data_IF_390268907948
#
_entry.id   IF_390268907948
#
_cell.length_a   1.000
_cell.length_b   1.000
_cell.length_c   1.000
_cell.angle_alpha   90.00
_cell.angle_beta   90.00
_cell.angle_gamma   90.00
#
_symmetry.space_group_name_H-M   'P 1'
#
loop_
_entity.id
_entity.type
_entity.pdbx_description
1 polymer ?
#
# COMPACT_ATOMS: atom_id res chain seq x y z
N UNK A 1 -14.78 -7.12 6.94
CA UNK A 1 -14.37 -6.43 6.26
C UNK A 1 -13.30 -7.14 5.80
N UNK A 2 -12.91 -7.92 4.43
CA UNK A 2 -11.74 -8.71 3.96
C UNK A 2 -10.84 -7.90 3.59
N UNK A 3 -9.58 -8.07 4.41
CA UNK A 3 -8.37 -7.50 4.46
C UNK A 3 -7.98 -7.79 2.83
N UNK A 4 -7.17 -7.22 2.33
CA UNK A 4 -5.98 -7.38 0.57
C UNK A 4 -5.25 -7.70 0.81
N UNK A 5 -4.72 -8.52 -0.08
CA UNK A 5 -3.14 -8.94 -0.12
C UNK A 5 -2.71 -8.04 -1.02
N UNK A 6 -1.23 -8.09 -1.03
CA UNK A 6 -0.32 -7.15 -1.42
C UNK A 6 -1.05 -7.43 -3.48
N UNK A 7 -0.99 -8.41 -3.61
CA UNK A 7 -1.45 -8.75 -5.01
C UNK A 7 -2.60 -7.68 -5.66
N UNK A 8 -4.03 -7.94 -4.60
CA UNK A 8 -5.01 -7.53 -5.06
C UNK A 8 -4.73 -5.73 -4.86
N UNK A 9 -3.96 -5.60 -3.94
CA UNK A 9 -3.80 -3.77 -3.59
C UNK A 9 -2.80 -3.76 -5.53
N UNK A 10 -2.22 -4.47 -5.93
CA UNK A 10 -1.54 -4.36 -6.92
C UNK A 10 -2.51 -4.53 -8.10
N UNK A 11 -3.65 -5.38 -8.08
CA UNK A 11 -4.22 -5.44 -9.09
C UNK A 11 -5.76 -4.05 -8.95
N UNK A 12 -5.83 -4.03 -8.01
CA UNK A 12 -6.68 -2.33 -7.95
C UNK A 12 -6.51 -0.89 -8.05
N UNK A 13 -4.85 -0.97 -8.18
CA UNK A 13 -4.32 -0.07 -8.84
C UNK A 13 -4.35 0.14 -10.59
N UNK A 14 -4.43 -0.77 -10.84
CA UNK A 14 -4.64 -1.42 -12.70
C UNK A 14 -6.22 -1.04 -12.87
N UNK A 15 -7.08 -1.94 -12.08
CA UNK A 15 -8.40 -0.92 -12.06
C UNK A 15 -9.31 -0.01 -11.99
N UNK A 16 -8.03 0.63 -11.08
CA UNK A 16 -8.03 2.26 -11.36
C UNK A 16 -7.43 3.17 -12.09
N UNK A 17 -6.57 2.32 -13.03
CA UNK A 17 -6.34 2.62 -14.08
C UNK A 17 -4.64 3.87 -13.67
N UNK A 18 -4.51 3.81 -12.00
CA UNK A 18 -3.64 5.03 -11.32
C UNK A 18 -2.01 4.00 -11.22
N UNK A 19 -1.03 4.88 -11.53
CA UNK A 19 0.05 4.33 -10.70
C UNK A 19 0.12 4.86 -9.18
N UNK A 20 0.86 3.42 -8.81
CA UNK A 20 1.71 3.57 -7.48
C UNK A 20 1.78 5.25 -7.10
N UNK A 21 2.77 5.56 -7.72
CA UNK A 21 3.26 6.87 -7.41
C UNK A 21 1.54 8.17 -7.34
N UNK A 22 0.96 8.25 -8.48
CA UNK A 22 0.28 8.98 -8.32
C UNK A 22 -1.13 8.55 -7.37
N UNK A 23 -0.98 7.62 -6.82
CA UNK A 23 -2.02 7.41 -5.40
C UNK A 23 -1.29 7.99 -4.16
N UNK A 24 -0.11 7.70 -4.68
CA UNK A 24 1.00 8.60 -3.42
C UNK A 24 0.83 9.65 -3.67
N UNK A 25 1.30 10.56 -4.30
CA UNK A 25 1.05 12.06 -4.40
C UNK A 25 -0.24 12.22 -3.46
N UNK A 26 -1.12 12.18 -4.48
CA UNK A 26 -2.85 12.05 -4.11
C UNK A 26 -2.52 11.99 -1.93
N UNK A 27 -1.86 10.90 -1.19
CA UNK A 27 -1.90 10.64 -0.19
C UNK A 27 -0.95 11.16 0.82
N UNK A 28 -0.11 12.32 -0.16
CA UNK A 28 0.72 12.42 0.74
C UNK A 28 2.11 11.37 0.92
N UNK A 29 1.91 10.80 0.24
CA UNK A 29 3.61 9.43 0.48
C UNK A 29 4.25 9.12 -1.67
N UNK A 30 5.44 8.59 -0.65
CA UNK A 30 6.19 8.32 -1.97
C UNK A 30 6.10 7.04 -2.87
N UNK A 31 5.92 7.09 -3.82
CA UNK A 31 6.35 5.67 -4.81
C UNK A 31 7.14 4.68 -4.03
N UNK A 32 8.21 5.19 -3.35
CA UNK A 32 9.15 4.10 -2.88
C UNK A 32 8.71 3.90 -1.39
N UNK A 33 8.23 4.59 -0.57
CA UNK A 33 7.00 4.04 0.62
C UNK A 33 6.10 2.99 0.43
N UNK A 34 5.62 3.47 -0.65
CA UNK A 34 4.56 2.10 -1.50
C UNK A 34 4.87 0.83 -1.94
N UNK A 35 5.94 0.71 -2.30
CA UNK A 35 6.44 0.20 -3.11
C UNK A 35 7.34 -0.89 -1.75
N UNK A 36 7.76 0.01 -0.69
CA UNK A 36 8.14 -1.19 0.57
C UNK A 36 7.29 -2.05 0.99
N UNK A 37 6.43 -1.20 1.05
CA UNK A 37 4.79 -1.73 1.83
C UNK A 37 4.12 -3.14 0.66
N UNK A 38 4.03 -2.54 -0.30
CA UNK A 38 3.27 -3.54 -1.32
C UNK A 38 5.04 -4.67 -1.80
N UNK A 39 6.02 -4.51 -1.74
CA UNK A 39 6.94 -5.62 -1.48
C UNK A 39 7.21 -6.73 -0.45
N UNK A 40 7.26 -6.25 0.96
CA UNK A 40 6.97 -6.51 2.08
C UNK A 40 8.12 -6.26 2.49
N UNK A 41 9.02 -5.64 2.45
CA UNK A 41 10.16 -5.37 2.57
C UNK A 41 10.50 -4.64 4.27
N UNK A 42 9.35 -3.61 4.31
CA UNK A 42 8.71 -3.54 5.57
C UNK A 42 7.50 -4.01 6.46
N UNK A 43 7.94 -4.26 7.69
CA UNK A 43 7.33 -5.38 8.76
C UNK A 43 5.80 -4.38 9.41
N UNK A 44 5.75 -3.30 8.83
CA UNK A 44 4.41 -2.36 8.66
C UNK A 44 4.04 -2.23 10.51
N UNK A 45 5.13 -2.28 11.59
CA UNK A 45 4.66 -2.37 12.82
C UNK A 45 4.30 -0.97 13.50
N UNK A 46 4.79 -0.45 12.70
CA UNK A 46 4.72 1.40 13.00
C UNK A 46 5.50 2.35 12.02
N UNK A 47 4.66 3.88 12.07
CA UNK A 47 5.45 4.78 10.92
C UNK A 47 4.44 4.80 10.02
N UNK A 48 5.39 5.71 8.69
CA UNK A 48 4.55 5.78 7.60
C UNK A 48 3.72 4.33 7.04
N UNK A 49 4.81 3.46 6.55
CA UNK A 49 4.31 2.73 6.02
C UNK A 49 3.14 1.51 6.54
N UNK A 50 3.25 1.71 7.81
CA UNK A 50 1.94 0.83 8.68
C UNK A 50 0.64 1.84 8.35
N UNK A 51 0.99 2.95 7.97
CA UNK A 51 -0.58 3.79 7.83
C UNK A 51 -0.91 3.62 6.19
N UNK A 52 0.26 3.62 5.51
CA UNK A 52 -0.12 3.24 4.03
C UNK A 52 -0.80 1.81 4.08
N UNK A 53 -0.54 0.78 4.72
CA UNK A 53 -0.66 -0.52 4.62
C UNK A 53 -2.50 -0.68 5.10
N UNK A 54 -2.73 0.42 6.20
CA UNK A 54 -4.09 0.43 6.39
C UNK A 54 -4.85 1.12 5.98
N UNK A 55 -4.22 2.30 5.53
CA UNK A 55 -5.37 3.07 4.12
C UNK A 55 -5.22 2.47 2.63
N UNK A 56 -4.62 1.17 2.27
CA UNK A 56 -4.88 0.58 1.66
C UNK A 56 -5.46 -0.80 1.65
N UNK A 57 -6.16 -1.02 3.21
CA UNK A 57 -7.21 -1.93 3.83
C UNK A 57 -6.41 -3.84 3.76
N UNK A 58 -4.79 -3.40 3.81
CA UNK A 58 -3.82 -4.53 3.39
C UNK A 58 -3.98 -5.40 4.58
N UNK A 59 -3.76 -6.63 4.74
CA UNK A 59 -3.33 -7.94 5.53
C UNK A 59 -2.26 -7.27 6.33
N UNK A 60 -2.23 -6.99 7.58
CA UNK A 60 -1.29 -6.91 7.96
C UNK A 60 -1.04 -8.24 9.19
N UNK A 61 0.14 -8.93 9.26
CA UNK A 61 0.59 -9.85 9.75
C UNK A 61 0.90 -9.28 10.74
N UNK A 62 0.12 -9.72 12.00
CA UNK A 62 0.24 -9.43 13.38
C UNK A 62 1.34 -10.61 14.47
#
# INVERSE_FOLDING_TARGET
MQKRSREDVKAWFKELNITQAEWGRRNGYSSNEISRVLTGKSKLNYGREREIAIKLNLQLES
#
